data_IF_980246917034
#
_entry.id   IF_980246917034
#
_cell.length_a   1.000
_cell.length_b   1.000
_cell.length_c   1.000
_cell.angle_alpha   90.00
_cell.angle_beta   90.00
_cell.angle_gamma   90.00
#
_symmetry.space_group_name_H-M   'P 1'
#
loop_
_entity.id
_entity.type
_entity.pdbx_description
1 polymer ?
#
# COMPACT_ATOMS: atom_id res chain seq x y z
N UNK A 1 11.27 -17.99 11.59
CA UNK A 1 10.28 -18.10 10.40
C UNK A 1 9.95 -16.50 10.29
N UNK A 2 9.86 -15.57 9.04
CA UNK A 2 9.52 -14.52 8.89
C UNK A 2 8.06 -14.40 9.07
N UNK A 3 7.56 -13.91 9.77
CA UNK A 3 5.63 -13.22 8.92
C UNK A 3 5.62 -13.27 8.23
N UNK A 4 4.72 -14.01 7.22
CA UNK A 4 4.85 -13.35 5.78
C UNK A 4 4.05 -11.97 5.91
N UNK A 5 3.27 -11.73 7.08
CA UNK A 5 2.71 -10.50 6.39
C UNK A 5 3.57 -9.32 7.19
N UNK A 6 4.82 -9.47 7.81
CA UNK A 6 4.99 -8.68 8.27
C UNK A 6 6.40 -7.82 7.36
N UNK A 7 6.97 -8.49 6.62
CA UNK A 7 7.39 -7.86 5.20
C UNK A 7 6.28 -6.51 4.38
N UNK A 8 5.39 -6.94 4.15
CA UNK A 8 4.19 -5.95 3.12
C UNK A 8 3.96 -5.16 4.44
N UNK A 9 3.87 -5.08 5.36
CA UNK A 9 3.33 -3.93 6.26
C UNK A 9 4.22 -3.06 6.49
N UNK A 10 5.52 -3.68 6.74
CA UNK A 10 7.08 -2.67 6.98
C UNK A 10 7.56 -1.75 5.84
N UNK A 11 7.00 -2.54 4.23
CA UNK A 11 7.12 -1.87 3.12
C UNK A 11 6.20 -1.04 2.73
N UNK A 12 4.70 -0.74 3.71
CA UNK A 12 3.66 0.05 3.53
C UNK A 12 4.31 1.53 3.78
N UNK A 13 5.12 1.17 5.54
CA UNK A 13 5.54 2.54 5.82
C UNK A 13 6.52 2.90 5.62
N UNK A 14 7.39 2.27 4.70
CA UNK A 14 8.74 2.64 3.96
C UNK A 14 8.21 3.26 3.03
N UNK A 15 7.35 2.99 1.80
CA UNK A 15 7.16 3.59 0.87
C UNK A 15 6.14 4.96 1.00
N UNK A 16 5.49 5.32 2.24
CA UNK A 16 4.28 6.31 2.63
C UNK A 16 5.12 7.26 3.19
N UNK A 17 6.36 6.65 3.72
CA UNK A 17 7.44 7.86 4.59
C UNK A 17 8.21 8.52 3.52
N UNK A 18 8.89 7.34 2.80
CA UNK A 18 9.97 8.27 0.95
C UNK A 18 8.97 8.82 0.23
N UNK A 19 8.00 8.53 -0.11
CA UNK A 19 6.93 9.32 -0.94
C UNK A 19 6.60 10.60 -0.42
N UNK A 20 6.15 10.62 0.96
CA UNK A 20 6.06 12.07 1.68
C UNK A 20 7.48 12.95 1.97
N UNK A 21 8.58 12.42 2.17
CA UNK A 21 10.02 12.94 1.86
C UNK A 21 10.13 13.23 0.61
N UNK A 22 9.93 12.78 -0.42
CA UNK A 22 10.21 13.05 -1.52
C UNK A 22 9.17 14.57 -2.53
N UNK A 23 7.96 14.41 -1.44
CA UNK A 23 6.97 15.59 -1.83
C UNK A 23 7.72 16.92 -1.22
N UNK A 24 8.17 16.59 -0.34
CA UNK A 24 8.69 18.27 0.15
C UNK A 24 10.10 18.44 -0.22
N UNK A 25 10.54 17.47 -0.56
CA UNK A 25 12.44 18.22 -1.10
C UNK A 25 11.92 18.17 -3.04
N UNK A 26 11.12 18.15 -3.30
CA UNK A 26 10.56 18.52 -4.53
C UNK A 26 10.66 20.17 -5.21
N UNK A 27 11.07 20.56 -6.16
CA UNK A 27 11.30 22.11 -6.68
C UNK A 27 10.48 22.10 -7.24
N UNK A 28 8.94 21.70 -7.63
CA UNK A 28 7.86 21.54 -8.08
C UNK A 28 6.84 21.41 -7.39
N UNK A 29 5.55 21.83 -7.91
CA UNK A 29 4.51 21.78 -6.86
C UNK A 29 3.13 21.12 -7.63
N UNK A 30 2.61 21.09 -7.38
CA UNK A 30 0.98 20.81 -8.21
C UNK A 30 0.79 21.99 -9.19
N UNK A 31 0.85 22.66 -8.97
CA UNK A 31 0.62 24.11 -9.97
C UNK A 31 1.03 24.03 -10.85
N UNK A 32 2.47 23.34 -10.71
CA UNK A 32 3.51 24.01 -11.48
C UNK A 32 3.15 22.81 -13.32
N UNK A 33 2.53 23.51 -14.22
CA UNK A 33 2.27 23.16 -15.34
C UNK A 33 1.95 21.83 -15.79
N UNK A 34 1.75 21.03 -16.69
CA UNK A 34 2.07 19.83 -16.82
C UNK A 34 1.81 18.80 -16.35
N UNK A 35 3.97 18.93 -15.85
CA UNK A 35 4.42 18.23 -15.47
C UNK A 35 4.18 17.59 -14.33
N UNK A 36 3.71 18.63 -13.32
CA UNK A 36 3.73 18.95 -11.84
C UNK A 36 2.55 18.10 -11.38
N UNK A 37 1.50 18.28 -12.26
CA UNK A 37 -0.37 18.41 -12.25
C UNK A 37 0.12 16.40 -12.32
N UNK A 38 0.53 16.04 -13.17
CA UNK A 38 0.67 14.53 -13.60
C UNK A 38 0.85 13.73 -12.79
N UNK A 39 2.26 14.05 -12.25
CA UNK A 39 2.90 13.45 -11.31
C UNK A 39 2.72 13.38 -9.74
N UNK A 40 2.00 14.43 -9.43
CA UNK A 40 1.37 14.53 -8.07
C UNK A 40 0.10 13.60 -8.41
N UNK A 41 -0.51 13.69 -9.55
CA UNK A 41 -1.91 12.73 -9.34
C UNK A 41 -1.40 11.07 -9.51
N UNK A 42 -0.97 10.58 -10.36
CA UNK A 42 -0.12 9.58 -10.92
C UNK A 42 0.45 8.92 -9.23
N UNK A 43 1.63 9.66 -8.84
CA UNK A 43 2.36 9.07 -7.60
C UNK A 43 1.45 8.96 -6.66
N UNK A 44 0.14 10.38 -6.13
CA UNK A 44 -0.40 10.57 -4.74
C UNK A 44 -1.36 9.46 -5.43
N UNK A 45 -2.31 9.44 -6.90
CA UNK A 45 -3.18 8.15 -6.71
C UNK A 45 -2.42 6.67 -6.30
N UNK A 46 -1.56 6.27 -6.58
CA UNK A 46 -0.68 5.13 -6.38
C UNK A 46 -0.20 5.07 -4.72
N UNK A 47 0.15 6.44 -4.34
CA UNK A 47 0.35 6.32 -2.86
C UNK A 47 -1.08 5.77 -2.22
N UNK A 48 -1.79 6.59 -2.61
CA UNK A 48 -3.45 6.19 -1.58
C UNK A 48 -3.71 4.78 -1.75
N UNK A 49 -3.40 3.72 -3.15
CA UNK A 49 -3.37 2.30 -3.32
C UNK A 49 -2.62 1.79 -2.15
N UNK A 50 -1.51 2.03 -2.39
CA UNK A 50 -0.62 1.85 -1.31
C UNK A 50 -1.13 1.83 0.15
N UNK A 51 -1.70 2.76 0.49
CA UNK A 51 -2.17 2.64 1.64
C UNK A 51 -3.29 1.76 2.21
N UNK A 52 -4.26 2.14 0.95
CA UNK A 52 -5.37 1.11 0.96
C UNK A 52 -5.23 -0.70 1.37
N UNK A 53 -4.29 -0.62 0.54
CA UNK A 53 -3.59 -2.19 0.64
C UNK A 53 -2.79 -2.56 1.81
N UNK A 54 -1.97 -1.87 2.33
CA UNK A 54 -1.85 -1.87 3.45
C UNK A 54 -2.61 -2.00 5.29
N UNK A 55 -3.59 -1.18 4.62
CA UNK A 55 -4.66 -1.02 5.52
C UNK A 55 -5.74 -3.11 5.57
N UNK A 56 -5.76 -3.00 4.28
CA UNK A 56 -6.49 -4.27 3.78
C UNK A 56 -5.43 -5.66 4.07
N UNK A 57 -4.70 -5.32 4.31
CA UNK A 57 -3.25 -6.85 4.92
C UNK A 57 -3.60 -6.68 6.47
N UNK A 58 -3.17 -5.22 7.18
CA UNK A 58 -3.62 -5.25 7.98
C UNK A 58 -4.68 -5.72 9.06
N UNK A 59 -5.95 -5.24 8.37
CA UNK A 59 -7.14 -5.81 8.94
C UNK A 59 -7.20 -7.34 8.56
N UNK A 60 -6.80 -8.35 7.30
CA UNK A 60 -6.58 -9.55 7.08
C UNK A 60 -5.38 -10.06 8.54
N UNK A 61 -4.52 -10.02 8.58
CA UNK A 61 -3.86 -9.81 9.96
C UNK A 61 -4.41 -10.02 11.42
N UNK A 62 -5.22 -8.86 11.62
CA UNK A 62 -5.88 -8.91 13.10
C UNK A 62 -7.16 -10.19 12.80
N UNK A 63 -7.37 -10.87 11.50
CA UNK A 63 -8.40 -11.24 11.34
C UNK A 63 -7.86 -12.71 11.54
N UNK A 64 -6.83 -12.86 11.36
CA UNK A 64 -5.76 -14.01 11.47
C UNK A 64 -5.46 -14.55 13.22
N UNK A 65 -5.02 -13.50 13.47
CA UNK A 65 -4.93 -13.54 15.19
C UNK A 65 -5.62 -13.88 15.93
N UNK A 66 -6.94 -13.34 15.58
CA UNK A 66 -8.26 -13.62 16.41
C UNK A 66 -9.20 -14.68 15.66
N UNK A 67 -8.17 -16.11 14.85
CA UNK A 67 -8.30 -17.56 13.92
C UNK A 67 -9.74 -17.26 13.27
N UNK A 68 -10.03 -16.16 13.01
CA UNK A 68 -11.77 -16.11 12.15
C UNK A 68 -11.56 -17.02 10.90
N UNK A 69 -10.20 -17.37 10.29
CA UNK A 69 -10.27 -18.25 9.18
C UNK A 69 -10.49 -19.33 9.21
N UNK A 70 -11.16 -20.50 8.03
CA UNK A 70 -11.20 -21.60 8.34
C UNK A 70 -10.16 -21.70 6.60
N UNK A 71 -10.08 -23.36 6.29
CA UNK A 71 -9.42 -23.91 5.26
C UNK A 71 -9.84 -23.49 4.03
N UNK A 72 -11.55 -23.71 4.13
CA UNK A 72 -12.38 -23.26 3.63
C UNK A 72 -12.71 -21.69 2.91
N UNK A 73 -12.44 -20.87 3.74
CA UNK A 73 -13.07 -19.28 3.84
C UNK A 73 -11.93 -18.37 4.13
N UNK A 74 -11.41 -18.31 3.28
CA UNK A 74 -10.05 -17.29 3.22
C UNK A 74 -10.08 -16.25 2.11
N UNK A 75 -11.33 -16.49 1.53
CA UNK A 75 -11.45 -15.59 0.35
C UNK A 75 -10.78 -14.22 0.89
N UNK A 76 -11.25 -13.61 2.09
CA UNK A 76 -10.69 -12.28 2.04
C UNK A 76 -8.95 -11.76 2.05
N UNK A 77 -8.56 -13.12 2.55
CA UNK A 77 -6.98 -13.01 2.60
C UNK A 77 -6.44 -13.16 1.04
N UNK A 78 -6.83 -13.80 -0.01
CA UNK A 78 -6.51 -14.21 -0.83
C UNK A 78 -6.78 -13.12 -1.83
N UNK A 79 -7.72 -12.44 -2.08
CA UNK A 79 -7.98 -10.63 -1.90
C UNK A 79 -7.19 -9.62 -1.86
N UNK A 80 -6.68 -9.59 -0.60
CA UNK A 80 -5.27 -9.12 -0.02
C UNK A 80 -4.23 -9.04 -0.74
N UNK A 81 -3.96 -10.80 -0.94
CA UNK A 81 -2.92 -10.99 -0.80
C UNK A 81 -2.43 -10.13 -2.52
N UNK A 82 -3.89 -10.65 -3.49
CA UNK A 82 -3.88 -10.28 -4.93
C UNK A 82 -3.95 -8.52 -5.14
N UNK A 83 -4.35 -7.96 -4.02
CA UNK A 83 -4.14 -6.51 -4.61
C UNK A 83 -3.04 -5.94 -4.14
N UNK A 84 -2.38 -6.41 -2.95
CA UNK A 84 -1.02 -6.15 -2.72
C UNK A 84 -0.22 -6.24 -4.23
N UNK A 85 -0.57 -7.27 -4.08
CA UNK A 85 0.71 -7.78 -6.36
C UNK A 85 -0.09 -6.87 -7.06
N UNK A 86 -0.89 -6.54 -7.09
CA UNK A 86 -1.57 -5.40 -7.84
C UNK A 86 -0.91 -4.37 -8.00
N UNK A 87 -0.59 -3.31 -6.58
CA UNK A 87 0.07 -2.57 -6.14
C UNK A 87 1.25 -2.44 -6.59
N UNK A 88 1.81 -3.71 -6.42
CA UNK A 88 3.24 -3.94 -6.20
C UNK A 88 3.40 -3.45 -7.80
N UNK A 89 3.44 -4.06 -8.93
CA UNK A 89 3.21 -3.93 -10.46
C UNK A 89 2.69 -2.40 -11.28
N UNK A 90 2.10 -1.50 -10.34
CA UNK A 90 2.64 0.25 -10.60
C UNK A 90 3.01 0.67 -10.21
#
# INVERSE_FOLDING_TARGET
>A
MVNPFGVPLLNTIILLSRGLMEYREARFSISDGIYGRIFYLSTGFHGLHVLCGGLFLFFNLLRLVKCHFNYNHHLGLEFGILYWHFVDVV
#
